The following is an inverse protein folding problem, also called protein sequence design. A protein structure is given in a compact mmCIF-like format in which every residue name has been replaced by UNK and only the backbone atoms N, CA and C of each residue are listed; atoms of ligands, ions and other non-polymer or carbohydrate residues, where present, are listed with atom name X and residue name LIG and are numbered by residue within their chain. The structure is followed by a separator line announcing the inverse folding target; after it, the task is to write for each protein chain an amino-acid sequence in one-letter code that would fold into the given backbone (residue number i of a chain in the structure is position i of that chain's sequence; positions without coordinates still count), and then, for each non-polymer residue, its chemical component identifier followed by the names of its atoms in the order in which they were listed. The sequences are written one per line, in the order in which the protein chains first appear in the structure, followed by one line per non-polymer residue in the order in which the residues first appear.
data_IF_053355425976
#
_entry.id   IF_053355425976
#
_cell.length_a   1.000
_cell.length_b   1.000
_cell.length_c   1.000
_cell.angle_alpha   90.00
_cell.angle_beta   90.00
_cell.angle_gamma   90.00
#
_symmetry.space_group_name_H-M   'P 1'
#
loop_
_entity.id
_entity.type
_entity.pdbx_description
1 polymer ?
#
# COMPACT_ATOMS: atom_id res chain seq x y z
N UNK A 1 -6.55 -59.43 -9.06
CA UNK A 1 -5.99 -58.19 -9.55
C UNK A 1 -6.99 -57.16 -9.92
N UNK A 2 -6.73 -55.96 -9.05
CA UNK A 2 -7.96 -54.68 -9.40
C UNK A 2 -7.34 -54.28 -11.22
N UNK A 3 -8.56 -54.37 -11.42
CA UNK A 3 -8.01 -53.20 -13.13
C UNK A 3 -7.50 -51.87 -13.27
N UNK A 4 -6.76 -51.35 -13.79
CA UNK A 4 -6.13 -50.55 -13.65
C UNK A 4 -7.40 -49.35 -14.21
N UNK A 5 -7.25 -48.03 -13.11
CA UNK A 5 -8.01 -46.91 -13.78
C UNK A 5 -8.06 -46.43 -14.66
N UNK A 6 -8.80 -46.05 -15.56
CA UNK A 6 -8.07 -45.91 -17.07
C UNK A 6 -7.90 -44.33 -16.76
N UNK A 7 -8.61 -43.48 -15.74
CA UNK A 7 -8.71 -42.21 -15.64
C UNK A 7 -7.43 -41.55 -14.97
N UNK A 8 -6.19 -42.46 -14.73
CA UNK A 8 -5.28 -42.25 -13.34
C UNK A 8 -4.24 -41.46 -14.33
N UNK A 9 -4.18 -41.41 -15.54
CA UNK A 9 -3.01 -40.04 -16.14
C UNK A 9 -3.41 -38.87 -16.17
N UNK A 10 -5.22 -38.17 -16.18
CA UNK A 10 -5.90 -37.28 -16.18
C UNK A 10 -5.75 -37.26 -15.01
N UNK A 11 -5.94 -37.87 -13.60
CA UNK A 11 -6.11 -37.33 -12.48
C UNK A 11 -4.73 -36.91 -11.89
N UNK A 12 -3.65 -38.10 -12.20
CA UNK A 12 -2.03 -37.20 -11.42
C UNK A 12 -1.67 -35.87 -12.34
N UNK A 13 -2.04 -35.78 -13.61
CA UNK A 13 -1.65 -34.11 -14.30
C UNK A 13 -3.04 -33.11 -13.75
N UNK A 14 -4.34 -33.52 -13.32
CA UNK A 14 -4.68 -33.00 -11.98
C UNK A 14 -4.09 -32.45 -11.18
N UNK A 15 -3.96 -33.41 -10.56
CA UNK A 15 -3.12 -33.09 -9.40
C UNK A 15 -2.31 -32.37 -9.40
N UNK A 16 -0.59 -32.53 -10.35
CA UNK A 16 -0.10 -31.68 -10.80
C UNK A 16 0.01 -30.28 -11.11
N UNK A 17 -1.19 -30.07 -12.18
CA UNK A 17 -1.78 -28.88 -12.19
C UNK A 17 -2.01 -27.61 -10.94
N UNK A 18 -2.65 -28.66 -9.85
CA UNK A 18 -3.72 -27.95 -8.91
C UNK A 18 -1.78 -27.54 -7.84
N UNK A 19 -1.11 -28.77 -7.75
CA UNK A 19 -0.12 -28.12 -6.64
C UNK A 19 0.86 -26.97 -7.59
N UNK A 20 1.04 -26.76 -8.75
CA UNK A 20 1.34 -25.97 -9.56
C UNK A 20 0.88 -24.82 -9.38
N UNK A 21 -0.31 -24.92 -9.12
CA UNK A 21 -1.32 -23.54 -8.91
C UNK A 21 -1.16 -23.16 -7.72
N UNK A 22 -0.96 -24.13 -6.73
CA UNK A 22 -0.90 -23.76 -5.30
C UNK A 22 0.38 -23.27 -4.84
N UNK A 23 1.44 -23.80 -5.72
CA UNK A 23 2.57 -23.11 -5.50
C UNK A 23 2.82 -21.31 -6.13
N UNK A 24 2.00 -21.47 -7.42
CA UNK A 24 2.50 -20.04 -7.82
C UNK A 24 1.40 -19.05 -7.35
N UNK A 25 0.62 -19.08 -6.85
CA UNK A 25 -0.30 -18.74 -5.47
C UNK A 25 0.36 -18.08 -4.19
N UNK A 26 0.99 -18.97 -3.99
CA UNK A 26 2.04 -19.30 -2.69
C UNK A 26 2.91 -18.35 -2.95
N UNK A 27 3.69 -18.29 -4.28
CA UNK A 27 4.84 -17.16 -4.50
C UNK A 27 4.62 -15.80 -4.63
N UNK A 28 3.19 -15.80 -5.37
CA UNK A 28 2.49 -14.07 -5.51
C UNK A 28 1.64 -13.50 -4.49
N UNK A 29 1.38 -14.77 -3.54
CA UNK A 29 0.65 -14.14 -2.37
C UNK A 29 1.91 -13.75 -1.02
N UNK A 30 3.13 -14.50 -1.08
CA UNK A 30 4.58 -13.84 -0.50
C UNK A 30 4.89 -12.33 -0.74
N UNK A 31 5.06 -12.21 -2.27
CA UNK A 31 5.06 -11.13 -2.96
C UNK A 31 4.52 -10.03 -2.54
N UNK A 32 3.31 -10.21 -2.83
CA UNK A 32 2.14 -8.69 -2.56
C UNK A 32 2.21 -8.90 -0.81
N UNK A 33 2.50 -9.43 0.09
CA UNK A 33 2.78 -9.46 1.80
C UNK A 33 3.60 -8.65 1.52
N UNK A 34 4.33 -8.69 1.19
CA UNK A 34 6.13 -8.10 0.97
C UNK A 34 5.88 -6.46 0.42
N UNK A 35 5.12 -6.13 -0.80
CA UNK A 35 4.78 -4.83 -1.04
C UNK A 35 3.91 -4.12 -0.14
N UNK A 36 3.22 -5.16 0.13
CA UNK A 36 2.07 -4.52 1.48
C UNK A 36 2.96 -3.53 2.73
N UNK A 37 3.41 -4.78 3.35
CA UNK A 37 4.54 -4.08 4.17
C UNK A 37 4.80 -2.93 4.13
N UNK A 38 5.94 -3.11 2.89
CA UNK A 38 6.95 -2.07 2.21
C UNK A 38 5.62 -0.87 2.18
N UNK A 39 4.71 -1.05 1.26
CA UNK A 39 3.34 0.68 1.32
C UNK A 39 3.17 0.68 2.96
N UNK A 40 2.76 0.10 3.96
CA UNK A 40 2.45 0.15 5.36
C UNK A 40 3.52 1.25 5.75
N UNK A 41 5.02 0.58 5.88
CA UNK A 41 6.23 0.97 6.47
C UNK A 41 6.29 2.84 5.31
N UNK A 42 6.34 2.59 4.11
CA UNK A 42 6.24 3.68 3.28
C UNK A 42 4.95 5.26 3.94
N UNK A 43 3.89 4.33 4.21
CA UNK A 43 2.52 4.99 4.29
C UNK A 43 2.98 6.03 5.40
N UNK A 44 3.87 5.47 6.55
CA UNK A 44 3.93 5.78 8.22
C UNK A 44 5.00 6.60 7.94
N UNK A 45 6.41 6.36 7.59
CA UNK A 45 7.29 7.70 6.73
C UNK A 45 7.31 8.67 6.23
N UNK A 46 6.13 8.67 5.31
CA UNK A 46 5.42 9.53 4.33
C UNK A 46 4.77 10.61 5.73
N UNK A 47 3.79 9.63 6.60
CA UNK A 47 2.88 10.63 7.55
C UNK A 47 4.27 11.73 8.31
N UNK A 48 5.01 10.95 9.01
CA UNK A 48 6.39 11.52 9.70
C UNK A 48 7.29 12.68 9.00
N UNK A 49 7.00 12.07 7.53
CA UNK A 49 7.89 13.18 7.13
C UNK A 49 6.89 14.37 6.82
N UNK A 50 5.74 14.43 6.72
CA UNK A 50 4.66 15.63 6.21
C UNK A 50 4.75 16.30 7.75
N UNK A 51 4.60 15.28 8.83
CA UNK A 51 4.78 16.05 9.84
C UNK A 51 5.97 17.28 10.28
N UNK A 52 7.26 16.95 10.24
CA UNK A 52 8.18 17.45 10.26
C UNK A 52 8.36 18.28 9.29
N UNK A 53 8.12 18.45 8.22
CA UNK A 53 8.03 19.33 7.06
C UNK A 53 7.10 20.41 7.43
N UNK A 54 5.90 20.55 8.12
CA UNK A 54 4.87 21.23 8.61
C UNK A 54 5.68 22.34 9.64
N UNK A 55 6.17 21.41 10.38
CA UNK A 55 6.99 21.93 11.80
C UNK A 55 8.10 22.67 11.46
N UNK A 56 9.24 22.69 10.04
CA UNK A 56 9.98 23.29 9.79
C UNK A 56 9.30 24.57 8.91
N UNK A 57 7.79 24.41 8.08
CA UNK A 57 7.94 25.45 7.40
C UNK A 57 6.92 26.60 8.40
N UNK A 58 7.13 26.11 9.53
CA UNK A 58 6.13 27.01 10.49
C UNK A 58 7.29 28.04 11.16
N UNK A 59 8.58 27.01 11.56
CA UNK A 59 9.75 27.66 12.21
C UNK A 59 10.01 28.50 11.40
N UNK A 60 10.24 28.40 9.44
CA UNK A 60 10.34 29.36 8.85
C UNK A 60 9.83 30.49 8.46
N UNK A 61 8.45 30.14 8.48
CA UNK A 61 7.74 31.24 8.80
C UNK A 61 7.91 32.07 9.77
N UNK A 62 7.73 31.66 10.84
CA UNK A 62 7.76 32.21 12.21
C UNK A 62 9.45 33.31 12.39
N UNK A 63 10.19 33.33 11.38
CA UNK A 63 11.76 33.99 11.32
C UNK A 63 11.50 35.08 10.91
N UNK A 64 10.52 35.06 9.69
CA UNK A 64 9.04 36.54 8.92
C UNK A 64 8.98 37.32 10.53
N UNK A 65 8.70 36.96 11.20
CA UNK A 65 7.91 37.53 12.12
C UNK A 65 8.91 38.01 13.34
N UNK A 66 10.30 37.26 13.60
CA UNK A 66 10.95 37.35 14.18
C UNK A 66 11.55 38.52 13.57
N UNK A 67 11.65 38.69 12.33
CA UNK A 67 12.68 39.83 11.35
C UNK A 67 12.02 40.94 11.45
N UNK A 68 10.52 41.05 11.85
CA UNK A 68 9.71 42.69 11.90
C UNK A 68 9.71 43.06 13.17
N UNK A 69 10.08 41.93 14.19
CA UNK A 69 10.33 42.41 15.61
C UNK A 69 11.52 43.40 15.98
N UNK A 70 12.97 42.43 15.15
CA UNK A 70 13.81 43.23 14.86
C UNK A 70 13.94 44.63 14.40
N UNK A 71 12.91 44.41 13.42
CA UNK A 71 12.80 45.86 12.51
C UNK A 71 12.24 47.32 13.53
N UNK A 72 11.19 46.54 14.58
CA UNK A 72 10.29 47.74 15.13
C UNK A 72 11.14 48.08 16.17
N UNK A 73 12.61 47.12 16.76
CA UNK A 73 13.21 47.91 17.75
C UNK A 73 14.03 48.53 17.08
N UNK A 74 14.80 48.06 16.33
CA UNK A 74 15.92 48.86 15.83
C UNK A 74 14.80 50.55 15.24
N UNK A 75 13.50 50.45 15.07
CA UNK A 75 12.74 52.27 14.78
C UNK A 75 12.78 52.76 16.41
N UNK A 76 12.70 51.68 17.13
CA UNK A 76 12.50 52.34 18.46
C UNK A 76 13.37 52.89 18.46
N UNK A 77 14.25 51.97 19.14
CA UNK A 77 16.20 52.57 19.43
C UNK A 77 16.27 54.01 18.89
N UNK A 78 16.11 53.85 17.55
CA UNK A 78 16.43 55.23 16.75
C UNK A 78 15.56 56.09 16.81
N UNK A 79 14.36 56.24 17.35
CA UNK A 79 13.26 57.00 17.44
C UNK A 79 13.78 57.51 19.01
N UNK A 80 14.25 56.62 19.64
CA UNK A 80 14.54 56.70 21.23
C UNK A 80 15.89 58.06 21.27
N UNK A 81 17.02 57.58 20.54
CA UNK A 81 18.49 58.41 19.80
C UNK A 81 18.04 60.03 19.28
N UNK A 82 16.64 59.73 18.69
CA UNK A 82 16.78 61.00 18.35
C UNK A 82 16.07 61.91 18.98
N UNK A 83 15.57 61.66 20.41
CA UNK A 83 14.55 62.05 21.49
C UNK A 83 16.11 62.94 22.26
N UNK A 84 17.11 61.78 22.52
CA UNK A 84 18.07 62.85 23.19
C UNK A 84 19.29 64.05 22.57
N UNK A 85 19.04 64.27 20.89
CA UNK A 85 19.30 65.15 20.39
C UNK A 85 18.42 66.06 20.54
N UNK A 86 17.14 66.21 21.22
CA UNK A 86 16.19 67.44 20.68
C UNK A 86 16.02 68.14 22.02
N UNK A 87 16.27 67.67 23.23
CA UNK A 87 15.94 68.36 24.56
C UNK A 87 16.19 69.80 24.47
N UNK A 88 16.63 70.19 23.50
CA UNK A 88 17.24 71.75 23.35
C UNK A 88 16.07 73.09 22.96
N UNK A 89 14.27 72.44 23.05
CA UNK A 89 13.33 73.43 22.55
C UNK A 89 12.32 73.37 21.68
N UNK A 90 12.10 71.78 21.20
CA UNK A 90 11.17 71.87 19.86
C UNK A 90 9.47 71.41 20.46
N UNK A 91 9.26 72.42 20.16
CA UNK A 91 7.42 72.27 20.08
C UNK A 91 7.23 71.05 20.57
N UNK A 92 5.96 70.89 21.65
CA UNK A 92 4.83 69.40 21.78
C UNK A 92 4.22 69.34 20.52
N UNK A 93 3.60 69.79 19.71
CA UNK A 93 3.61 69.28 18.62
C UNK A 93 4.04 68.17 17.63
N UNK A 94 5.54 69.06 17.47
CA UNK A 94 6.64 68.18 16.96
C UNK A 94 6.59 66.94 17.29
N UNK A 95 6.88 66.35 18.64
CA UNK A 95 7.17 65.28 19.93
C UNK A 95 5.83 64.31 19.22
N UNK A 96 4.67 65.35 19.31
CA UNK A 96 3.34 64.38 18.59
C UNK A 96 3.42 63.59 17.26
N UNK A 97 3.31 64.82 16.83
CA UNK A 97 3.55 64.22 15.27
C UNK A 97 4.94 63.08 15.08
N UNK A 98 6.38 62.91 15.28
CA UNK A 98 6.85 61.44 15.26
C UNK A 98 6.60 60.81 15.92
N UNK A 99 5.72 60.71 17.08
CA UNK A 99 4.77 59.69 17.53
C UNK A 99 4.19 59.38 17.22
N UNK A 100 2.91 59.66 16.08
CA UNK A 100 2.29 59.23 15.43
C UNK A 100 2.76 58.71 14.50
N UNK A 101 3.91 59.18 13.39
CA UNK A 101 4.69 58.66 12.79
C UNK A 101 5.41 57.32 13.29
N UNK A 102 5.92 57.25 14.66
CA UNK A 102 6.24 56.16 14.64
C UNK A 102 5.14 54.76 14.88
N UNK A 103 4.21 55.24 15.48
CA UNK A 103 3.24 54.48 15.50
C UNK A 103 2.56 53.86 14.35
N UNK A 104 2.74 54.64 13.24
CA UNK A 104 1.99 54.53 11.58
C UNK A 104 3.11 53.34 11.29
N UNK A 105 4.05 53.77 11.62
CA UNK A 105 5.62 53.08 11.00
C UNK A 105 5.39 51.24 12.04
N UNK A 106 5.22 51.45 12.41
CA UNK A 106 4.95 49.75 13.92
C UNK A 106 4.18 49.26 12.75
N UNK A 107 2.54 49.71 12.69
CA UNK A 107 1.26 49.12 12.43
C UNK A 107 1.54 48.75 11.23
N UNK A 108 2.72 49.27 10.33
CA UNK A 108 3.11 49.07 8.60
C UNK A 108 3.61 48.06 8.95
N UNK A 109 4.82 47.80 9.49
CA UNK A 109 5.58 46.65 9.90
C UNK A 109 4.81 45.38 10.18
N UNK A 110 3.96 45.18 11.37
CA UNK A 110 3.06 44.08 11.74
C UNK A 110 2.42 43.89 10.49
N UNK A 111 1.64 44.81 9.88
CA UNK A 111 0.70 44.28 8.96
C UNK A 111 1.92 43.33 7.89
N UNK A 112 2.76 44.23 7.62
CA UNK A 112 3.19 43.79 6.18
C UNK A 112 4.08 42.43 6.79
N UNK A 113 4.50 42.00 7.98
CA UNK A 113 4.89 41.06 8.84
C UNK A 113 4.32 39.58 8.77
N UNK A 114 2.64 40.15 8.96
CA UNK A 114 1.93 39.40 9.09
C UNK A 114 1.77 38.58 8.04
N UNK A 115 1.15 39.62 7.03
CA UNK A 115 0.73 38.88 5.80
C UNK A 115 1.95 38.30 4.91
N UNK A 116 3.14 38.62 5.01
CA UNK A 116 4.49 37.99 4.41
C UNK A 116 4.41 36.50 5.31
N UNK A 117 3.89 36.41 6.41
CA UNK A 117 4.18 35.20 7.01
C UNK A 117 3.34 34.61 6.46
N UNK A 118 1.66 34.42 6.97
CA UNK A 118 0.52 33.86 5.83
C UNK A 118 0.68 33.31 4.38
N UNK A 119 1.12 34.40 3.79
CA UNK A 119 1.71 33.89 2.29
C UNK A 119 2.60 33.14 2.29
N UNK A 120 4.29 32.80 2.95
CA UNK A 120 4.87 32.04 2.61
C UNK A 120 5.02 30.43 3.49
N UNK A 121 4.21 31.03 4.63
CA UNK A 121 3.42 29.70 5.12
C UNK A 121 2.18 28.48 4.41
N UNK A 122 1.45 29.43 3.58
CA UNK A 122 0.48 28.88 2.89
C UNK A 122 1.17 28.72 1.26
N UNK A 123 2.50 28.91 0.82
CA UNK A 123 3.17 28.48 -0.58
C UNK A 123 4.24 27.41 0.16
N UNK A 124 4.83 27.18 1.15
CA UNK A 124 5.52 26.03 2.18
C UNK A 124 4.51 25.01 2.02
N UNK A 125 3.33 25.58 2.68
CA UNK A 125 2.35 24.12 3.11
C UNK A 125 1.82 23.62 1.66
N UNK A 126 1.36 24.72 1.20
CA UNK A 126 0.80 23.70 -0.14
C UNK A 126 1.70 22.65 -1.32
N UNK A 127 3.59 23.07 -1.23
CA UNK A 127 4.67 22.72 -1.39
C UNK A 127 4.89 21.20 -1.30
N UNK A 128 4.46 21.17 0.56
CA UNK A 128 4.57 19.99 1.21
C UNK A 128 3.29 19.18 1.17
N UNK A 129 1.79 19.43 1.16
CA UNK A 129 0.96 18.62 0.80
C UNK A 129 0.88 17.84 -1.08
N UNK A 130 1.52 18.81 -1.71
CA UNK A 130 1.72 18.48 -3.28
C UNK A 130 2.77 16.96 -3.36
N UNK A 131 3.85 17.08 -2.50
CA UNK A 131 5.24 16.44 -2.24
C UNK A 131 4.64 15.45 -1.70
N UNK A 132 3.60 15.00 -0.42
CA UNK A 132 3.49 14.20 -0.24
C UNK A 132 2.43 13.39 -0.37
N UNK A 133 1.23 13.95 -1.47
CA UNK A 133 0.44 13.25 -2.46
C UNK A 133 1.18 12.66 -3.41
N UNK A 134 1.72 13.35 -4.33
CA UNK A 134 2.85 12.17 -5.46
C UNK A 134 3.36 11.53 -4.41
N UNK A 135 3.76 11.55 -3.43
CA UNK A 135 4.69 10.19 -2.47
C UNK A 135 3.83 9.10 -2.34
N UNK A 136 2.43 9.55 -1.80
CA UNK A 136 1.89 8.26 -1.88
C UNK A 136 1.41 8.11 -3.03
N UNK A 137 0.81 8.60 -4.24
CA UNK A 137 0.16 8.07 -5.46
C UNK A 137 1.39 7.00 -5.58
N UNK A 138 2.60 7.25 -5.45
CA UNK A 138 4.02 6.43 -6.11
C UNK A 138 4.32 5.46 -5.27
N UNK A 139 3.83 5.25 -3.66
CA UNK A 139 3.86 4.19 -2.92
C UNK A 139 2.42 3.41 -3.64
N UNK A 140 1.39 3.78 -3.50
CA UNK A 140 0.20 2.83 -4.30
C UNK A 140 0.49 2.27 -5.38
N UNK A 141 1.41 2.77 -6.22
CA UNK A 141 1.53 2.11 -7.82
C UNK A 141 2.08 1.08 -7.47
N UNK A 142 3.00 0.64 -6.58
CA UNK A 142 4.22 0.00 -6.07
C UNK A 142 2.98 -1.09 -5.80
N UNK A 143 2.44 -1.21 -4.90
CA UNK A 143 1.25 -1.98 -4.46
C UNK A 143 0.57 -3.19 -4.99
N UNK A 144 0.76 -2.85 -6.52
CA UNK A 144 0.05 -3.69 -7.57
C UNK A 144 -1.50 -4.05 -6.99
N UNK A 145 -2.13 -5.17 -7.69
CA UNK A 145 -3.24 -6.16 -7.46
C UNK A 145 -2.70 -7.35 -6.56
N UNK A 146 -3.60 -7.20 -5.82
CA UNK A 146 -4.34 -8.45 -4.54
C UNK A 146 -3.71 -10.03 -5.89
N UNK A 147 -3.08 -10.90 -5.44
CA UNK A 147 -3.19 -12.22 -6.13
C UNK A 147 -4.76 -12.72 -5.91
N UNK A 148 -5.04 -13.60 -6.55
CA UNK A 148 -6.39 -14.28 -6.86
C UNK A 148 -6.16 -15.64 -6.81
N UNK A 149 -7.40 -16.44 -6.15
CA UNK A 149 -6.86 -17.94 -6.45
C UNK A 149 -7.44 -18.73 -7.77
N UNK A 150 -8.23 -18.09 -8.59
CA UNK A 150 -8.80 -17.82 -9.59
C UNK A 150 -9.54 -19.38 -9.47
N UNK A 151 -9.97 -20.16 -10.40
CA UNK A 151 -10.82 -20.97 -10.83
C UNK A 151 -10.27 -22.46 -10.19
N UNK A 152 -10.96 -23.27 -9.50
CA UNK A 152 -10.81 -24.39 -9.00
C UNK A 152 -10.30 -25.35 -10.23
N UNK A 153 -9.02 -26.53 -10.19
CA UNK A 153 -8.88 -27.46 -11.15
C UNK A 153 -9.47 -28.55 -10.50
N UNK A 154 -10.78 -29.07 -11.55
CA UNK A 154 -11.72 -29.72 -11.63
C UNK A 154 -10.61 -31.15 -12.05
N UNK A 155 -11.06 -31.88 -10.99
CA UNK A 155 -10.29 -33.34 -11.18
C UNK A 155 -11.59 -34.20 -11.61
N UNK A 156 -11.40 -35.49 -12.62
CA UNK A 156 -11.83 -36.30 -13.38
C UNK A 156 -12.28 -37.10 -12.49
N UNK A 157 -13.62 -37.52 -12.27
CA UNK A 157 -14.39 -38.37 -11.36
C UNK A 157 -13.57 -39.61 -11.50
N UNK A 158 -13.57 -40.60 -10.80
CA UNK A 158 -13.08 -41.98 -10.54
C UNK A 158 -14.08 -42.68 -11.32
N UNK A 159 -13.57 -43.89 -12.56
CA UNK A 159 -14.28 -44.26 -13.21
C UNK A 159 -14.48 -46.08 -12.74
N UNK A 160 -15.34 -45.51 -11.59
CA UNK A 160 -15.92 -47.05 -10.48
C UNK A 160 -16.64 -47.64 -11.69
N UNK A 161 -17.96 -47.17 -12.16
CA UNK A 161 -18.73 -48.48 -13.49
C UNK A 161 -17.31 -48.96 -14.08
N UNK A 162 -16.62 -48.37 -14.53
CA UNK A 162 -15.54 -49.06 -15.45
C UNK A 162 -14.93 -50.59 -14.49
N UNK A 163 -14.57 -49.99 -13.75
CA UNK A 163 -13.85 -51.20 -12.54
C UNK A 163 -14.56 -52.11 -12.34
N UNK A 164 -15.88 -51.84 -11.91
CA UNK A 164 -16.83 -53.18 -11.32
C UNK A 164 -17.03 -53.56 -12.94
N UNK A 165 -17.56 -53.41 -14.09
CA UNK A 165 -17.95 -54.06 -15.38
C UNK A 165 -16.55 -54.65 -15.60
N UNK A 166 -15.34 -54.57 -15.66
CA UNK A 166 -14.02 -54.85 -15.96
C UNK A 166 -13.56 -56.18 -14.44
N UNK A 167 -14.19 -55.98 -13.45
CA UNK A 167 -14.29 -56.65 -12.33
C UNK A 167 -15.58 -58.31 -12.44
N UNK A 168 -16.30 -57.89 -13.25
CA UNK A 168 -17.53 -58.72 -13.70
C UNK A 168 -16.89 -59.78 -14.53
N UNK A 169 -16.04 -59.09 -16.00
CA UNK A 169 -15.85 -59.61 -16.78
C UNK A 169 -14.87 -60.72 -16.53
N UNK A 170 -13.71 -60.41 -15.29
CA UNK A 170 -12.73 -61.06 -15.43
C UNK A 170 -13.51 -62.22 -14.24
N UNK A 171 -14.41 -62.30 -13.29
CA UNK A 171 -15.29 -62.90 -12.58
C UNK A 171 -15.63 -63.57 -13.32
N UNK A 172 -16.89 -63.61 -14.78
CA UNK A 172 -17.17 -64.51 -15.42
C UNK A 172 -16.56 -65.33 -16.43
N UNK A 173 -14.98 -64.65 -16.63
CA UNK A 173 -14.01 -65.39 -17.27
C UNK A 173 -13.78 -66.69 -16.71
N UNK A 174 -13.27 -66.27 -15.59
CA UNK A 174 -13.11 -67.17 -14.37
C UNK A 174 -14.14 -68.26 -14.46
N UNK A 175 -15.42 -68.12 -14.62
CA UNK A 175 -16.40 -68.96 -14.26
C UNK A 175 -16.86 -69.92 -15.66
N UNK A 176 -16.17 -69.00 -16.69
CA UNK A 176 -16.74 -69.62 -18.14
C UNK A 176 -15.44 -71.02 -18.33
N UNK A 177 -14.39 -70.44 -17.89
CA UNK A 177 -13.19 -71.67 -17.60
C UNK A 177 -13.50 -73.01 -16.44
N UNK A 178 -13.66 -72.37 -15.51
CA UNK A 178 -14.46 -73.45 -14.68
C UNK A 178 -15.41 -74.44 -15.20
N UNK A 179 -16.62 -73.83 -15.91
CA UNK A 179 -17.72 -74.86 -16.67
C UNK A 179 -17.38 -75.20 -17.83
N UNK A 180 -16.42 -75.13 -18.68
CA UNK A 180 -15.14 -75.86 -19.63
C UNK A 180 -14.85 -76.86 -19.50
N UNK A 181 -14.08 -76.88 -17.72
CA UNK A 181 -13.16 -77.50 -17.66
C UNK A 181 -14.13 -79.19 -16.73
N UNK A 182 -15.64 -78.47 -16.68
CA UNK A 182 -16.24 -79.59 -16.30
C UNK A 182 -17.11 -80.56 -17.26
N UNK A 183 -17.72 -79.70 -17.65
CA UNK A 183 -17.88 -80.35 -19.13
C UNK A 183 -17.51 -81.45 -20.24
N UNK A 184 -15.95 -81.16 -19.92
CA UNK A 184 -15.10 -82.07 -20.97
C UNK A 184 -14.87 -83.59 -20.00
N UNK A 185 -15.51 -83.64 -18.49
CA UNK A 185 -15.02 -84.52 -17.61
C UNK A 185 -16.54 -85.60 -17.62
N UNK A 186 -17.76 -85.03 -18.02
CA UNK A 186 -19.06 -86.22 -17.94
C UNK A 186 -19.50 -86.62 -19.27
N UNK A 187 -18.67 -87.04 -20.17
CA UNK A 187 -19.13 -87.18 -21.58
C UNK A 187 -18.25 -88.62 -22.31
N UNK A 188 -17.89 -89.81 -21.35
CA UNK A 188 -17.67 -90.64 -22.09
C UNK A 188 -17.33 -91.98 -21.05
N UNK A 189 -18.37 -91.97 -20.48
CA UNK A 189 -18.78 -93.68 -20.10
C UNK A 189 -20.08 -93.99 -20.15
N UNK A 190 -21.09 -94.42 -20.84
CA UNK A 190 -22.57 -94.99 -21.33
C UNK A 190 -22.12 -95.66 -22.56
N UNK A 191 -21.40 -96.61 -22.91
CA UNK A 191 -21.76 -97.90 -23.90
C UNK A 191 -20.88 -98.88 -23.84
N UNK A 192 -21.32 -100.07 -22.98
CA UNK A 192 -20.75 -101.51 -22.77
C UNK A 192 -21.44 -102.24 -22.16
#
# INVERSE_FOLDING_TARGET
MCAPDPNAAARRAARERQIAKHAKFGSESIKYWNRETTYKRGKEAAALGLSRAKSDAYVKALNILGSGRKQKENLHRAYAGSRYVDEGGRSRTAGRNTLLKLLQQTAQIDKASNEAFGRNYDILFQGIQREYLTRQAKNRSRLGTRPEWGAPVMMPPRDRTGQFLASLQMGLGIASSIVGLGTTRFGTDAQG
#
